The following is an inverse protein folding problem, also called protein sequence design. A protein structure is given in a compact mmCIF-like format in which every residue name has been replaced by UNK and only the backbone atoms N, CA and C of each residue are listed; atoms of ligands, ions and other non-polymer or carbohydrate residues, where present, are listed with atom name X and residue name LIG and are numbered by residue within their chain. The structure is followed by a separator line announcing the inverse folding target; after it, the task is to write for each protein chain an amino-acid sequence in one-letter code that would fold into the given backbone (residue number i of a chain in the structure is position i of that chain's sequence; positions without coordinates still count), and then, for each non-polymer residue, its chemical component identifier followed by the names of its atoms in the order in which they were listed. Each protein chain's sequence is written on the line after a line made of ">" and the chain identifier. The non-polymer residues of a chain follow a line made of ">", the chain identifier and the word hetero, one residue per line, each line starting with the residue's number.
data_IF_688792130203
#
_entry.id   IF_688792130203
#
_cell.length_a   1.000
_cell.length_b   1.000
_cell.length_c   1.000
_cell.angle_alpha   90.00
_cell.angle_beta   90.00
_cell.angle_gamma   90.00
#
_symmetry.space_group_name_H-M   'P 1'
#
loop_
_entity.id
_entity.type
_entity.pdbx_description
1 polymer ?
#
# COMPACT_ATOMS: atom_id res chain seq x y z
N UNK A 1 16.60 1.54 4.86
CA UNK A 1 17.62 2.34 4.33
C UNK A 1 18.92 2.84 4.86
N UNK A 2 20.10 2.59 3.57
CA UNK A 2 21.12 2.78 4.56
C UNK A 2 21.33 4.23 3.85
N UNK A 3 22.51 4.89 4.74
CA UNK A 3 23.03 5.93 4.36
C UNK A 3 24.17 6.37 3.74
N UNK A 4 24.48 6.73 2.41
CA UNK A 4 25.73 6.83 1.75
C UNK A 4 26.63 7.90 2.33
N UNK A 5 26.42 9.21 1.78
CA UNK A 5 27.52 10.16 2.53
C UNK A 5 25.88 11.14 2.78
N UNK A 6 26.11 11.73 4.17
CA UNK A 6 25.28 12.75 5.50
C UNK A 6 26.52 13.91 5.61
N UNK A 7 26.79 14.82 4.74
CA UNK A 7 27.42 15.97 5.03
C UNK A 7 26.69 17.07 4.71
N UNK A 8 26.22 17.91 6.23
CA UNK A 8 25.64 19.52 5.60
C UNK A 8 26.89 20.60 6.59
N UNK A 9 27.53 20.00 7.28
CA UNK A 9 28.29 21.23 7.95
C UNK A 9 27.21 21.37 9.00
N UNK A 10 26.87 20.63 9.98
CA UNK A 10 25.79 21.47 10.98
C UNK A 10 25.78 19.78 12.12
N UNK A 11 26.32 19.22 12.57
CA UNK A 11 26.28 18.39 13.47
C UNK A 11 24.94 18.11 14.03
N UNK A 12 24.46 18.77 14.61
CA UNK A 12 22.95 18.76 15.06
C UNK A 12 22.04 18.13 14.21
N UNK A 13 22.27 19.52 13.21
CA UNK A 13 21.19 18.78 11.81
C UNK A 13 21.61 17.31 11.40
N UNK A 14 22.87 16.99 10.95
CA UNK A 14 23.24 15.89 10.79
C UNK A 14 22.84 14.62 11.53
N UNK A 15 22.68 14.90 13.03
CA UNK A 15 22.00 13.76 14.00
C UNK A 15 20.71 14.00 13.79
N UNK A 16 19.87 15.03 13.70
CA UNK A 16 18.65 14.91 13.53
C UNK A 16 17.84 14.56 12.20
N UNK A 17 18.81 14.58 11.15
CA UNK A 17 18.25 13.66 9.66
C UNK A 17 18.74 12.50 10.07
N UNK A 18 20.15 11.63 10.19
CA UNK A 18 20.16 10.37 10.78
C UNK A 18 18.78 9.50 11.78
N UNK A 19 17.98 10.43 12.68
CA UNK A 19 17.12 10.02 13.61
C UNK A 19 16.10 9.90 12.53
N UNK A 20 15.86 11.12 11.64
CA UNK A 20 14.42 10.97 10.39
C UNK A 20 14.82 9.53 9.74
N UNK A 21 15.75 9.46 9.21
CA UNK A 21 16.41 8.20 8.22
C UNK A 21 16.35 7.19 8.91
N UNK A 22 16.21 6.78 9.98
CA UNK A 22 15.97 5.30 10.87
C UNK A 22 14.39 5.63 11.06
N UNK A 23 13.76 6.49 11.35
CA UNK A 23 12.69 6.76 11.32
C UNK A 23 12.01 6.12 10.40
N UNK A 24 11.76 6.55 9.22
CA UNK A 24 11.69 6.40 8.09
C UNK A 24 11.59 4.83 7.24
N UNK A 25 12.40 4.41 7.80
CA UNK A 25 12.47 2.83 7.34
C UNK A 25 12.62 2.66 5.55
N UNK A 26 12.43 1.94 5.39
CA UNK A 26 11.55 1.76 3.48
C UNK A 26 10.93 0.69 3.71
N UNK A 27 9.85 0.48 3.05
CA UNK A 27 9.03 -1.05 2.15
C UNK A 27 9.99 -1.81 3.03
N UNK A 28 9.76 -3.32 2.43
CA UNK A 28 9.28 -4.79 2.94
C UNK A 28 10.07 -4.96 1.55
N UNK A 29 11.48 -5.58 1.41
CA UNK A 29 12.11 -5.86 0.35
C UNK A 29 12.86 -4.74 -1.16
N UNK A 30 12.72 -3.58 -0.83
CA UNK A 30 13.29 -2.42 -1.29
C UNK A 30 14.71 -2.04 -0.20
N UNK A 31 16.07 -1.51 -1.43
CA UNK A 31 16.75 -1.58 -0.76
C UNK A 31 17.22 0.02 -1.43
N UNK A 32 17.59 0.86 -0.42
CA UNK A 32 17.35 2.75 -0.75
C UNK A 32 18.91 2.64 -0.15
N UNK A 33 19.12 3.45 -0.45
CA UNK A 33 20.50 4.20 -0.38
C UNK A 33 20.14 5.79 -0.15
N UNK A 34 19.97 6.93 0.98
CA UNK A 34 20.21 7.94 0.77
C UNK A 34 21.61 8.69 1.04
N UNK A 35 21.74 9.95 0.06
CA UNK A 35 22.59 10.77 0.53
C UNK A 35 22.02 12.17 0.60
N UNK A 36 22.88 12.82 1.37
CA UNK A 36 22.35 14.52 1.42
C UNK A 36 24.14 15.25 2.14
N UNK A 37 24.25 15.93 0.75
CA UNK A 37 25.54 16.57 0.50
C UNK A 37 25.32 18.24 0.52
N UNK A 38 25.99 19.63 0.94
CA UNK A 38 25.73 20.67 0.50
C UNK A 38 25.94 21.16 -1.45
N UNK A 39 24.63 21.60 -1.74
CA UNK A 39 24.97 22.19 -3.02
C UNK A 39 25.57 23.54 -2.80
N UNK A 40 26.62 23.58 -4.42
CA UNK A 40 27.49 25.10 -4.39
C UNK A 40 25.66 26.41 -4.52
N UNK A 41 24.73 25.89 -5.14
CA UNK A 41 23.66 26.79 -4.68
C UNK A 41 23.23 27.59 -3.88
N UNK A 42 23.89 28.45 -3.24
CA UNK A 42 23.18 29.59 -2.07
C UNK A 42 23.36 28.55 -0.81
N UNK A 43 24.17 27.46 -0.52
CA UNK A 43 23.76 26.65 0.20
C UNK A 43 22.82 25.79 0.22
N UNK A 44 21.63 25.20 -0.44
CA UNK A 44 20.82 24.50 -0.78
C UNK A 44 21.31 22.90 -0.26
N UNK A 45 20.79 22.02 0.22
CA UNK A 45 20.74 20.86 0.34
C UNK A 45 20.82 19.72 -0.85
N UNK A 46 21.58 19.22 -1.40
CA UNK A 46 20.94 18.14 -2.43
C UNK A 46 21.00 16.86 -1.86
N UNK A 47 19.59 16.47 -2.35
CA UNK A 47 19.05 14.86 -1.38
C UNK A 47 19.57 13.85 -2.86
N UNK A 48 19.77 12.96 -2.66
CA UNK A 48 19.79 11.49 -3.58
C UNK A 48 19.76 10.71 -2.95
N UNK A 49 18.86 9.90 -3.44
CA UNK A 49 18.28 8.61 -3.41
C UNK A 49 18.49 7.96 -4.55
N UNK A 50 18.97 6.43 -4.45
CA UNK A 50 19.02 5.26 -4.95
C UNK A 50 18.37 3.91 -4.31
N UNK A 51 17.57 3.22 -5.46
CA UNK A 51 16.65 2.30 -5.53
C UNK A 51 15.95 2.19 -6.55
N UNK A 52 14.42 1.17 -6.23
CA UNK A 52 13.38 0.64 -7.14
C UNK A 52 12.74 1.86 -8.11
N UNK A 53 12.33 1.40 -9.24
CA UNK A 53 11.91 1.95 -9.51
C UNK A 53 10.38 3.05 -9.29
N UNK A 54 10.35 4.57 -9.47
CA UNK A 54 8.98 4.60 -9.17
C UNK A 54 8.50 5.74 -10.52
N UNK A 55 7.27 5.96 -10.52
CA UNK A 55 6.68 6.60 -11.84
C UNK A 55 7.27 8.31 -11.63
N UNK A 56 7.51 8.57 -12.59
CA UNK A 56 7.86 10.30 -12.87
C UNK A 56 6.81 10.83 -12.88
N UNK A 57 5.67 10.67 -13.26
CA UNK A 57 4.13 11.45 -12.91
C UNK A 57 3.44 12.11 -11.54
N UNK A 58 4.13 10.91 -10.76
CA UNK A 58 3.75 10.64 -9.25
C UNK A 58 5.10 11.57 -8.30
N UNK A 59 5.84 11.88 -8.82
CA UNK A 59 6.86 12.40 -8.39
C UNK A 59 7.57 13.10 -8.49
N UNK A 60 7.02 14.37 -9.51
CA UNK A 60 7.28 15.86 -10.14
C UNK A 60 8.67 16.67 -9.80
N UNK A 61 8.71 16.59 -8.24
CA UNK A 61 9.34 17.45 -7.75
C UNK A 61 10.78 16.39 -7.39
N UNK A 62 10.89 15.43 -8.07
CA UNK A 62 12.12 14.84 -7.47
C UNK A 62 13.14 14.25 -9.16
N UNK A 63 14.00 14.60 -9.89
CA UNK A 63 14.52 14.25 -10.69
C UNK A 63 14.54 12.86 -10.76
N UNK A 64 14.56 12.05 -11.72
CA UNK A 64 14.68 10.65 -11.87
C UNK A 64 15.42 10.38 -13.05
N UNK A 65 16.53 9.88 -12.61
CA UNK A 65 17.05 9.06 -13.60
C UNK A 65 17.25 7.40 -13.46
N UNK A 66 16.97 6.75 -14.40
CA UNK A 66 16.92 5.39 -14.58
C UNK A 66 18.30 4.76 -14.88
N UNK A 67 19.15 4.20 -14.15
CA UNK A 67 20.19 3.56 -14.88
C UNK A 67 19.54 1.29 -15.01
N UNK A 68 20.78 0.85 -15.11
CA UNK A 68 20.83 -0.51 -15.43
C UNK A 68 20.89 -1.27 -14.19
N UNK A 69 21.68 -0.64 -12.99
CA UNK A 69 21.51 -0.87 -12.13
C UNK A 69 20.81 -0.24 -10.77
N UNK A 70 19.81 0.87 -10.67
CA UNK A 70 19.15 1.61 -9.88
C UNK A 70 18.40 2.77 -10.72
N UNK A 71 17.54 3.03 -9.95
CA UNK A 71 16.86 4.25 -10.07
C UNK A 71 17.66 5.74 -9.43
N UNK A 72 17.92 6.54 -9.51
CA UNK A 72 18.75 7.62 -9.22
C UNK A 72 17.75 8.86 -8.74
N UNK A 73 17.04 9.22 -7.97
CA UNK A 73 16.44 10.14 -7.37
C UNK A 73 16.77 11.68 -6.93
N UNK A 74 16.65 12.58 -7.09
CA UNK A 74 17.52 13.98 -7.00
C UNK A 74 16.48 15.02 -6.69
N UNK A 75 16.49 15.78 -5.82
CA UNK A 75 15.61 17.11 -5.06
C UNK A 75 16.69 18.17 -4.68
N UNK A 76 16.72 19.26 -4.90
CA UNK A 76 17.22 20.10 -4.30
C UNK A 76 16.44 20.81 -3.25
N UNK A 77 16.55 21.00 -1.55
CA UNK A 77 15.78 21.53 -0.32
C UNK A 77 16.41 22.77 -0.45
N UNK A 78 15.98 24.06 -0.84
CA UNK A 78 16.15 25.60 -0.63
C UNK A 78 16.01 25.58 0.95
N UNK A 79 16.73 26.76 1.21
CA UNK A 79 17.21 27.99 2.56
C UNK A 79 15.73 27.60 3.55
N UNK A 80 14.87 27.76 2.82
CA UNK A 80 13.52 27.88 3.92
C UNK A 80 12.88 26.29 3.94
N UNK A 81 13.67 25.35 3.23
CA UNK A 81 13.56 24.01 3.75
C UNK A 81 14.42 22.77 4.10
N UNK A 82 15.25 23.74 4.77
CA UNK A 82 16.92 23.19 5.38
C UNK A 82 15.92 22.42 7.10
N UNK A 83 14.92 21.78 6.95
CA UNK A 83 14.35 21.16 8.22
C UNK A 83 14.22 20.09 8.11
N UNK A 84 14.90 19.35 8.91
CA UNK A 84 13.99 17.35 9.05
C UNK A 84 13.00 17.21 8.53
N UNK A 85 12.18 17.93 8.80
CA UNK A 85 10.40 17.28 8.75
C UNK A 85 9.95 17.70 7.44
N UNK A 86 10.68 18.86 6.42
CA UNK A 86 10.43 18.64 5.42
C UNK A 86 11.01 17.77 4.20
N UNK A 87 11.99 17.34 4.62
CA UNK A 87 12.83 15.99 4.06
C UNK A 87 12.16 15.09 4.25
N UNK A 88 11.95 14.60 5.40
CA UNK A 88 11.11 13.24 5.74
C UNK A 88 9.77 13.30 5.30
N UNK A 89 9.20 14.34 4.92
CA UNK A 89 7.64 14.41 4.52
C UNK A 89 7.80 13.56 2.70
N UNK A 90 9.09 14.53 2.17
CA UNK A 90 9.30 14.68 1.03
C UNK A 90 9.92 12.79 0.30
N UNK A 91 10.75 12.43 1.58
CA UNK A 91 11.50 11.11 1.50
C UNK A 91 10.09 10.30 1.41
N UNK A 92 9.11 10.32 2.42
CA UNK A 92 8.03 9.45 2.54
C UNK A 92 7.03 9.35 1.48
N UNK A 93 6.59 10.26 0.81
CA UNK A 93 6.05 10.68 -0.52
C UNK A 93 6.57 9.65 -1.49
N UNK A 94 7.82 9.91 -1.69
CA UNK A 94 8.86 8.67 -2.80
C UNK A 94 9.05 7.46 -2.19
N UNK A 95 9.39 7.19 -0.63
CA UNK A 95 9.85 5.63 -0.79
C UNK A 95 8.22 5.06 -0.26
N UNK A 96 7.15 5.87 0.33
CA UNK A 96 6.30 5.05 0.52
C UNK A 96 4.69 5.24 0.02
N UNK A 97 5.10 5.25 -1.27
CA UNK A 97 3.75 5.53 -2.13
C UNK A 97 2.35 4.62 -2.60
N UNK A 98 2.53 3.40 -1.90
CA UNK A 98 1.42 2.89 -1.15
C UNK A 98 0.39 3.62 -0.11
N UNK A 99 1.19 4.93 0.52
CA UNK A 99 0.22 5.43 1.29
C UNK A 99 0.68 6.85 0.30
N UNK A 100 -0.80 7.46 0.45
CA UNK A 100 -1.16 8.68 -0.16
C UNK A 100 -1.66 10.03 0.46
N UNK A 101 -0.78 10.55 1.48
CA UNK A 101 -1.11 11.78 2.28
C UNK A 101 -1.62 12.62 1.21
N UNK A 102 -2.82 12.95 0.42
CA UNK A 102 -3.70 14.17 0.39
C UNK A 102 -3.34 15.65 1.23
N UNK A 103 -3.30 16.56 0.61
CA UNK A 103 -3.56 18.08 1.39
C UNK A 103 -4.17 17.97 2.73
N UNK A 104 -3.71 18.26 3.83
CA UNK A 104 -3.45 18.07 4.89
C UNK A 104 -4.11 19.26 5.57
N UNK A 105 -5.12 20.12 5.97
CA UNK A 105 -5.80 21.18 6.50
C UNK A 105 -5.27 21.92 7.95
N UNK A 106 -4.89 20.94 8.32
CA UNK A 106 -3.81 21.09 9.70
C UNK A 106 -2.53 21.78 9.69
N UNK A 107 -1.89 21.20 8.76
CA UNK A 107 -0.85 22.44 8.24
C UNK A 107 -1.34 23.68 8.22
N UNK A 108 -2.23 24.08 7.91
CA UNK A 108 -2.44 26.08 7.70
C UNK A 108 -2.46 26.08 9.67
N UNK A 109 -2.66 25.19 10.33
CA UNK A 109 -3.14 25.21 11.53
C UNK A 109 -1.96 25.51 12.81
N UNK A 110 -1.07 24.45 12.66
CA UNK A 110 -0.30 23.52 13.36
C UNK A 110 0.58 22.64 11.94
N UNK A 111 1.25 23.17 11.69
CA UNK A 111 2.99 22.11 11.13
C UNK A 111 3.00 21.03 12.26
N UNK A 112 3.39 21.67 13.30
CA UNK A 112 3.65 20.07 13.95
C UNK A 112 2.50 19.42 14.66
N UNK A 113 1.31 19.92 14.73
CA UNK A 113 0.05 18.87 14.91
C UNK A 113 -0.07 18.51 13.72
N UNK A 114 -0.25 18.79 12.66
CA UNK A 114 -0.18 18.14 11.16
C UNK A 114 0.86 16.83 11.00
N UNK A 115 2.10 17.02 11.07
CA UNK A 115 2.95 16.07 11.59
C UNK A 115 2.59 15.31 12.90
N UNK A 116 2.20 15.17 13.02
CA UNK A 116 2.37 14.07 14.47
C UNK A 116 0.59 13.23 13.76
N UNK A 117 -0.19 13.84 13.17
CA UNK A 117 -1.20 13.16 12.69
C UNK A 117 -0.94 12.56 11.89
N UNK A 118 -0.60 12.80 10.68
CA UNK A 118 0.66 11.90 9.71
C UNK A 118 1.18 10.70 10.37
N UNK A 119 2.08 10.93 11.03
CA UNK A 119 2.86 10.43 11.69
C UNK A 119 2.07 8.92 12.50
N UNK A 120 1.05 9.44 13.10
CA UNK A 120 0.36 8.01 13.52
C UNK A 120 -0.79 7.29 13.14
N UNK A 121 -0.92 7.94 11.15
CA UNK A 121 -1.96 7.29 10.57
C UNK A 121 -0.48 6.19 9.92
N UNK A 122 0.38 7.56 9.37
CA UNK A 122 1.98 6.43 8.58
C UNK A 122 2.65 5.56 9.70
N UNK A 123 2.62 5.62 10.95
CA UNK A 123 3.37 4.13 11.83
C UNK A 123 2.33 2.84 12.19
N UNK A 124 1.18 2.97 11.33
CA UNK A 124 -0.14 2.11 11.51
C UNK A 124 0.02 1.47 10.24
N UNK A 125 -0.22 1.99 8.58
CA UNK A 125 -0.45 1.86 7.89
C UNK A 125 0.66 0.96 7.01
N UNK A 126 2.16 1.31 7.38
CA UNK A 126 3.46 0.91 7.00
C UNK A 126 3.26 -0.29 6.66
N UNK A 127 2.67 -1.14 7.76
CA UNK A 127 3.00 -2.39 8.24
C UNK A 127 1.76 -3.49 8.12
N UNK A 128 1.09 -2.73 7.23
CA UNK A 128 0.02 -3.51 7.02
C UNK A 128 -0.01 -3.44 5.45
N UNK A 129 -0.09 -5.17 4.97
CA UNK A 129 -0.45 -5.51 3.64
C UNK A 129 -1.76 -5.11 2.77
N UNK A 130 -1.34 -4.10 2.20
CA UNK A 130 -3.13 -3.72 1.47
C UNK A 130 -2.55 -2.69 0.29
N UNK A 131 -3.51 -2.66 -0.65
CA UNK A 131 -2.99 -2.04 -1.90
C UNK A 131 -3.32 -0.73 -1.70
N UNK A 132 -2.27 0.04 -2.62
CA UNK A 132 -1.92 1.64 -2.23
C UNK A 132 -3.35 2.33 -1.70
N UNK A 133 -3.48 3.27 -0.96
CA UNK A 133 -4.15 3.69 0.15
C UNK A 133 -4.45 5.57 -0.22
N UNK A 134 -5.65 6.21 -0.06
CA UNK A 134 -5.09 7.04 0.05
C UNK A 134 -5.77 7.59 1.86
N UNK A 135 -4.58 8.75 2.22
CA UNK A 135 -5.47 9.49 3.53
C UNK A 135 -5.74 10.66 3.65
N UNK A 136 -6.67 11.15 4.01
CA UNK A 136 -6.97 12.66 3.77
C UNK A 136 -7.82 13.14 5.50
N UNK A 137 -7.40 14.13 5.66
CA UNK A 137 -7.74 15.01 7.18
C UNK A 137 -8.86 15.66 6.47
N UNK A 138 -9.24 15.94 8.09
CA UNK A 138 -10.54 16.87 7.55
C UNK A 138 -10.70 17.95 9.53
N UNK A 139 -11.02 19.26 9.34
CA UNK A 139 -10.81 20.04 10.83
C UNK A 139 -12.35 20.26 10.74
N UNK A 140 -12.52 19.90 11.85
CA UNK A 140 -14.37 20.73 12.41
C UNK A 140 -13.96 20.86 13.56
N UNK A 141 -14.79 22.37 13.91
CA UNK A 141 -15.02 23.27 14.52
C UNK A 141 -16.28 22.64 15.07
N UNK A 142 -16.05 22.60 16.61
CA UNK A 142 -17.26 22.44 17.62
C UNK A 142 -17.18 23.09 18.77
N UNK A 143 -18.23 24.16 18.02
CA UNK A 143 -18.32 25.52 19.39
C UNK A 143 -17.64 25.69 20.67
N UNK A 144 -18.07 25.82 21.87
CA UNK A 144 -16.76 25.52 23.18
C UNK A 144 -15.66 24.62 22.92
N UNK A 145 -15.99 23.51 22.39
CA UNK A 145 -15.54 22.34 22.88
C UNK A 145 -14.24 22.14 22.07
N UNK A 146 -13.59 22.68 20.81
CA UNK A 146 -12.45 22.92 20.43
C UNK A 146 -12.81 22.27 19.27
N UNK A 147 -11.37 22.40 18.70
CA UNK A 147 -10.86 21.47 17.44
C UNK A 147 -10.78 19.88 17.46
N UNK A 148 -11.91 19.37 16.72
CA UNK A 148 -11.53 18.05 15.92
C UNK A 148 -11.37 18.05 15.25
N UNK A 149 -10.35 16.90 14.75
CA UNK A 149 -9.60 16.01 13.63
C UNK A 149 -10.63 14.92 12.91
N UNK A 150 -10.84 14.91 12.06
CA UNK A 150 -11.27 13.32 11.31
C UNK A 150 -10.18 12.75 10.05
N UNK A 151 -10.17 11.67 10.25
CA UNK A 151 -9.12 11.04 8.85
C UNK A 151 -9.95 10.10 8.70
N UNK A 152 -9.99 9.74 7.22
CA UNK A 152 -10.31 8.94 6.29
C UNK A 152 -9.30 8.43 5.39
N UNK A 153 -9.36 6.63 5.53
CA UNK A 153 -8.63 6.03 4.55
C UNK A 153 -9.39 5.49 3.92
N UNK A 154 -8.85 5.08 2.12
CA UNK A 154 -9.56 4.65 1.38
C UNK A 154 -8.52 4.17 0.45
N UNK A 155 -8.95 2.91 -0.56
CA UNK A 155 -8.19 2.66 -1.43
C UNK A 155 -8.01 3.99 -2.35
N UNK A 156 -6.67 4.10 -2.87
CA UNK A 156 -6.23 4.92 -3.88
C UNK A 156 -6.90 4.65 -5.42
N UNK A 157 -7.42 3.79 -5.25
CA UNK A 157 -8.16 3.01 -7.11
C UNK A 157 -9.21 2.54 -6.61
N UNK A 158 -9.87 2.72 -7.62
CA UNK A 158 -12.10 2.22 -7.74
C UNK A 158 -11.58 1.01 -7.57
N UNK A 159 -11.78 -0.15 -6.77
CA UNK A 159 -12.10 -1.32 -7.38
C UNK A 159 -13.02 -1.82 -6.52
N UNK A 160 -14.31 -2.78 -7.40
CA UNK A 160 -15.58 -3.28 -6.82
C UNK A 160 -15.67 -3.64 -5.25
N UNK A 161 -14.80 -3.48 -4.67
CA UNK A 161 -14.73 -3.44 -2.95
C UNK A 161 -13.80 -2.37 -2.84
N UNK A 162 -14.01 -1.14 -2.41
CA UNK A 162 -13.00 -0.38 -1.73
C UNK A 162 -13.06 -0.30 -0.56
N UNK A 163 -11.84 -0.66 0.46
CA UNK A 163 -12.01 -0.46 1.92
C UNK A 163 -11.92 1.25 2.24
N UNK A 164 -13.04 1.37 2.96
CA UNK A 164 -12.98 2.77 3.16
C UNK A 164 -13.30 2.48 4.64
N UNK A 165 -12.61 3.58 5.00
CA UNK A 165 -12.66 3.87 7.04
C UNK A 165 -12.54 4.97 6.87
N UNK A 166 -13.20 5.53 7.91
CA UNK A 166 -13.38 6.86 8.65
C UNK A 166 -13.03 6.76 10.47
N UNK A 167 -12.08 7.68 10.82
CA UNK A 167 -12.27 7.98 12.50
C UNK A 167 -13.42 8.09 12.75
N UNK A 168 -13.80 8.31 13.39
CA UNK A 168 -14.80 8.81 14.51
C UNK A 168 -13.62 10.64 14.84
N UNK A 169 -14.67 11.46 15.72
CA UNK A 169 -13.87 12.76 15.80
C UNK A 169 -13.30 12.79 16.82
N UNK A 170 -11.77 12.77 16.54
CA UNK A 170 -10.69 12.43 17.40
C UNK A 170 -10.14 13.82 17.57
N UNK A 171 -9.31 14.19 19.00
CA UNK A 171 -8.77 15.58 19.43
C UNK A 171 -7.35 15.56 19.35
N UNK A 172 -6.52 14.10 19.69
CA UNK A 172 -5.61 14.02 19.49
C UNK A 172 -5.12 12.82 18.61
N UNK A 173 -3.29 12.82 17.97
CA UNK A 173 -2.94 12.11 17.15
C UNK A 173 -3.00 10.84 17.81
N UNK A 174 -2.35 10.43 19.29
CA UNK A 174 -3.14 9.19 19.89
C UNK A 174 -4.58 8.56 20.12
N UNK A 175 -5.56 9.65 20.14
CA UNK A 175 -6.93 9.19 19.34
C UNK A 175 -6.72 8.52 18.31
N UNK A 176 -6.27 8.98 17.28
CA UNK A 176 -6.40 8.53 16.22
C UNK A 176 -5.36 7.28 15.73
N UNK A 177 -4.42 7.30 16.60
CA UNK A 177 -3.91 5.90 16.43
C UNK A 177 -4.45 4.89 16.80
N UNK A 178 -5.11 5.14 17.91
CA UNK A 178 -6.23 3.42 18.85
C UNK A 178 -7.05 3.50 17.94
N UNK A 179 -7.97 4.61 17.08
CA UNK A 179 -9.00 4.20 16.32
C UNK A 179 -8.67 3.76 14.69
N UNK A 180 -7.67 3.79 14.81
CA UNK A 180 -6.95 3.23 13.27
C UNK A 180 -6.66 1.96 13.48
N UNK A 181 -5.68 1.62 14.73
CA UNK A 181 -5.18 0.22 15.18
C UNK A 181 -6.45 -0.59 15.20
N UNK A 182 -7.61 0.00 15.91
CA UNK A 182 -8.56 -1.22 16.28
C UNK A 182 -9.09 -1.29 14.61
N UNK A 183 -9.19 -0.83 13.92
CA UNK A 183 -10.03 -0.71 12.51
C UNK A 183 -9.39 -1.81 11.80
N UNK A 184 -7.71 -1.53 11.41
CA UNK A 184 -7.26 -2.47 11.38
C UNK A 184 -7.10 -4.04 12.13
N UNK A 185 -7.45 -4.20 13.03
CA UNK A 185 -7.38 -5.49 13.89
C UNK A 185 -8.44 -6.40 13.17
N UNK A 186 -9.65 -5.42 13.42
CA UNK A 186 -11.61 -5.85 12.83
C UNK A 186 -11.02 -5.86 11.24
N UNK A 187 -10.16 -5.37 10.71
CA UNK A 187 -10.03 -5.97 9.19
C UNK A 187 -9.23 -7.11 8.87
N UNK A 188 -8.58 -7.24 9.68
CA UNK A 188 -7.22 -8.60 9.75
C UNK A 188 -8.35 -10.09 10.35
N UNK A 189 -8.92 -9.59 11.20
CA UNK A 189 -10.38 -10.59 11.82
C UNK A 189 -11.28 -10.81 10.73
N UNK A 190 -11.38 -9.90 9.67
CA UNK A 190 -12.67 -10.12 8.83
C UNK A 190 -11.88 -11.00 7.37
N UNK A 191 -10.54 -10.49 6.98
CA UNK A 191 -10.10 -10.83 6.30
C UNK A 191 -9.59 -12.18 6.56
N UNK A 192 -9.20 -12.68 7.46
CA UNK A 192 -9.59 -14.28 8.31
C UNK A 192 -10.39 -15.09 8.14
N UNK A 193 -11.27 -14.80 8.61
CA UNK A 193 -13.06 -15.17 8.22
C UNK A 193 -13.21 -15.12 6.70
N UNK A 194 -12.83 -14.48 5.89
CA UNK A 194 -13.44 -14.56 4.56
C UNK A 194 -12.57 -15.52 4.34
N UNK A 195 -11.04 -15.73 4.11
CA UNK A 195 -10.27 -16.39 3.49
C UNK A 195 -10.50 -17.88 4.15
N UNK A 196 -10.84 -18.03 5.13
CA UNK A 196 -11.70 -19.55 5.84
C UNK A 196 -12.52 -19.61 5.33
N UNK A 197 -13.92 -19.06 5.33
CA UNK A 197 -14.79 -18.88 4.72
C UNK A 197 -15.14 -19.39 2.95
N UNK A 198 -14.14 -19.03 2.15
CA UNK A 198 -13.93 -19.08 0.96
C UNK A 198 -12.89 -20.38 0.60
N UNK A 199 -11.91 -20.95 1.54
CA UNK A 199 -11.54 -22.52 1.42
C UNK A 199 -12.63 -23.61 1.66
N UNK A 200 -13.35 -23.10 3.01
CA UNK A 200 -14.91 -24.31 3.04
C UNK A 200 -15.32 -24.07 1.95
N UNK A 201 -15.84 -23.36 1.08
CA UNK A 201 -16.39 -23.10 0.22
C UNK A 201 -15.93 -23.82 -1.17
N UNK A 202 -14.65 -23.62 -1.69
CA UNK A 202 -14.05 -24.34 -2.42
C UNK A 202 -13.84 -26.15 -2.35
N UNK A 203 -13.55 -26.14 -0.80
CA UNK A 203 -13.23 -27.69 -0.55
C UNK A 203 -15.37 -28.36 -1.02
N UNK A 204 -15.90 -27.72 -0.43
CA UNK A 204 -17.57 -28.75 -0.98
C UNK A 204 -17.95 -28.49 -2.47
N UNK A 205 -17.64 -27.22 -2.92
CA UNK A 205 -17.43 -27.16 -4.41
C UNK A 205 -16.54 -28.27 -5.46
N UNK A 206 -15.56 -28.92 -4.77
CA UNK A 206 -14.29 -29.55 -5.08
C UNK A 206 -15.27 -31.08 -4.91
N UNK A 207 -15.23 -31.20 -4.07
CA UNK A 207 -16.65 -32.41 -3.56
C UNK A 207 -17.71 -32.81 -4.27
N UNK A 208 -18.54 -31.70 -4.43
CA UNK A 208 -19.22 -31.65 -5.37
C UNK A 208 -19.21 -32.11 -6.77
N UNK A 209 -18.21 -31.83 -7.21
CA UNK A 209 -17.09 -31.69 -8.60
C UNK A 209 -16.87 -33.30 -8.99
N UNK A 210 -16.44 -33.85 -7.81
CA UNK A 210 -15.91 -35.52 -7.59
C UNK A 210 -17.09 -36.38 -7.68
N UNK A 211 -17.92 -36.20 -7.03
CA UNK A 211 -19.36 -37.06 -6.74
C UNK A 211 -19.99 -36.75 -8.06
N UNK A 212 -20.46 -35.63 -8.87
CA UNK A 212 -20.46 -35.10 -10.01
C UNK A 212 -20.02 -36.68 -10.95
N UNK A 213 -18.66 -36.10 -11.17
CA UNK A 213 -17.70 -36.93 -11.76
C UNK A 213 -17.92 -38.06 -11.88
N UNK A 214 -18.40 -39.36 -10.28
CA UNK A 214 -18.18 -40.49 -10.62
C UNK A 214 -19.45 -41.40 -10.75
N UNK A 215 -20.89 -40.13 -10.31
CA UNK A 215 -21.73 -40.50 -11.01
C UNK A 215 -21.68 -40.47 -12.53
N UNK A 216 -21.46 -39.39 -13.19
CA UNK A 216 -21.53 -39.51 -14.73
C UNK A 216 -20.67 -40.39 -15.47
N UNK A 217 -19.24 -40.65 -14.29
CA UNK A 217 -18.83 -42.57 -15.08
C UNK A 217 -19.05 -43.77 -14.75
N UNK A 218 -20.08 -43.72 -13.90
CA UNK A 218 -21.33 -44.39 -13.78
C UNK A 218 -22.12 -44.87 -14.82
N UNK A 219 -22.85 -43.59 -14.84
CA UNK A 219 -23.72 -43.64 -15.97
C UNK A 219 -23.48 -44.35 -17.33
N UNK A 220 -22.23 -43.72 -17.52
CA UNK A 220 -21.63 -43.93 -18.47
C UNK A 220 -20.99 -45.51 -19.08
N UNK A 221 -20.96 -45.93 -18.11
CA UNK A 221 -20.53 -47.62 -17.89
C UNK A 221 -21.94 -48.78 -18.02
N UNK A 222 -23.41 -47.48 -17.86
CA UNK A 222 -24.52 -48.50 -17.23
C UNK A 222 -25.44 -48.52 -18.60
N UNK A 223 -24.74 -47.54 -20.22
CA UNK A 223 -25.32 -47.32 -21.15
C UNK A 223 -25.02 -48.73 -22.15
N UNK A 224 -26.11 -49.67 -22.15
CA UNK A 224 -25.93 -50.50 -22.75
C UNK A 224 -25.44 -50.75 -24.39
N UNK A 225 -24.40 -51.47 -24.58
CA UNK A 225 -23.68 -51.61 -26.06
C UNK A 225 -25.23 -52.14 -27.12
N UNK A 226 -25.71 -51.31 -27.91
CA UNK A 226 -26.50 -51.82 -28.66
C UNK A 226 -25.88 -52.13 -30.03
N UNK A 227 -25.66 -53.60 -29.70
CA UNK A 227 -25.12 -54.65 -30.85
C UNK A 227 -25.80 -54.46 -32.17
N UNK A 228 -25.15 -53.62 -33.06
CA UNK A 228 -25.90 -53.63 -34.61
C UNK A 228 -26.40 -55.24 -35.07
N UNK A 229 -27.48 -55.34 -34.96
CA UNK A 229 -28.33 -56.56 -35.50
C UNK A 229 -27.33 -56.83 -37.04
N UNK A 230 -27.26 -58.15 -36.93
CA UNK A 230 -26.75 -58.53 -38.25
C UNK A 230 -28.05 -58.69 -39.54
N UNK A 231 -27.15 -57.78 -40.11
CA UNK A 231 -28.10 -57.80 -41.67
C UNK A 231 -28.34 -58.82 -42.27
N UNK A 232 -29.43 -59.61 -42.42
CA UNK A 232 -30.20 -60.71 -42.54
C UNK A 232 -29.27 -61.50 -43.64
N UNK A 233 -29.26 -62.29 -43.93
CA UNK A 233 -28.33 -62.83 -45.40
C UNK A 233 -29.21 -62.68 -46.54
N UNK A 234 -28.97 -62.16 -47.87
CA UNK A 234 -29.73 -62.29 -48.85
C UNK A 234 -29.29 -63.71 -49.32
N UNK A 235 -30.72 -64.61 -49.49
CA UNK A 235 -30.58 -65.93 -50.27
C UNK A 235 -30.41 -65.52 -51.63
N UNK A 236 -28.92 -65.75 -52.17
CA UNK A 236 -28.75 -66.18 -53.42
C UNK A 236 -29.67 -67.30 -53.89
N UNK A 237 -30.89 -67.11 -54.51
CA UNK A 237 -31.40 -68.17 -55.67
C UNK A 237 -30.65 -68.70 -56.53
N UNK A 238 -30.29 -69.69 -56.67
CA UNK A 238 -29.68 -70.38 -57.95
C UNK A 238 -29.96 -71.60 -58.30
N UNK A 239 -30.75 -71.79 -59.43
CA UNK A 239 -30.57 -72.91 -59.94
C UNK A 239 -31.29 -74.17 -59.95
#
# INVERSE_FOLDING_TARGET
>A
MSIGQLSIGDGDTERALRETFGELGVPAGEDWQVSVSPSSAAGAWEVALQGPPRLKSEHIDWEIVHRADATRYRKLFHKAEREPRFLKRALRKLLWESIQFRENPIWSLDPILAEAFEKAVWNQLRHEEMKPVQVRFGVWHEGPDGMKFVCKVEYASASDRPWTWWSSLVRTPDDLHYELQKALVNRRKRRAAQALAAKSAAARLARRARIAAAEATAAAKAVPTITPLPRPAEQRASA
#
